data_IF_286118452015
#
_entry.id   IF_286118452015
#
_cell.length_a   1.000
_cell.length_b   1.000
_cell.length_c   1.000
_cell.angle_alpha   90.00
_cell.angle_beta   90.00
_cell.angle_gamma   90.00
#
_symmetry.space_group_name_H-M   'P 1'
#
loop_
_entity.id
_entity.type
_entity.pdbx_description
1 polymer ?
#
# COMPACT_ATOMS: atom_id res chain seq x y z
N UNK A 1 -26.39 -53.87 -33.78
CA UNK A 1 -25.37 -53.22 -33.72
C UNK A 1 -25.08 -51.93 -33.81
N UNK A 2 -26.02 -50.74 -33.58
CA UNK A 2 -26.04 -49.41 -33.40
C UNK A 2 -26.09 -49.44 -31.59
N UNK A 3 -26.50 -49.86 -31.17
CA UNK A 3 -26.84 -50.01 -29.49
C UNK A 3 -25.61 -50.40 -28.89
N UNK A 4 -24.74 -51.29 -29.73
CA UNK A 4 -23.26 -51.79 -28.70
C UNK A 4 -22.11 -50.57 -28.94
N UNK A 5 -22.89 -49.94 -30.43
CA UNK A 5 -21.50 -48.66 -30.76
C UNK A 5 -21.95 -47.12 -29.41
N UNK A 6 -23.10 -47.14 -29.31
CA UNK A 6 -23.65 -46.13 -28.35
C UNK A 6 -23.13 -46.51 -27.03
N UNK A 7 -23.24 -47.74 -26.46
CA UNK A 7 -22.38 -47.91 -24.96
C UNK A 7 -20.91 -47.20 -24.90
N UNK A 8 -20.32 -47.94 -26.21
CA UNK A 8 -18.82 -47.82 -26.18
C UNK A 8 -18.66 -46.41 -25.63
N UNK A 9 -19.64 -45.52 -26.73
CA UNK A 9 -18.95 -44.17 -26.96
C UNK A 9 -19.51 -43.31 -25.69
N UNK A 10 -20.53 -43.81 -25.08
CA UNK A 10 -20.82 -43.11 -23.18
C UNK A 10 -19.52 -43.53 -22.61
N UNK A 11 -19.15 -44.89 -22.71
CA UNK A 11 -18.11 -45.20 -21.70
C UNK A 11 -16.42 -44.36 -21.89
N UNK A 12 -15.89 -44.47 -23.49
CA UNK A 12 -14.96 -43.31 -24.26
C UNK A 12 -15.67 -42.18 -23.74
N UNK A 13 -16.47 -41.71 -23.80
CA UNK A 13 -16.83 -40.12 -23.01
C UNK A 13 -16.52 -39.57 -21.63
N UNK A 14 -17.40 -40.86 -20.56
CA UNK A 14 -17.06 -41.12 -19.47
C UNK A 14 -15.64 -41.13 -18.72
N UNK A 15 -14.96 -41.92 -19.34
CA UNK A 15 -13.56 -42.06 -19.20
C UNK A 15 -12.86 -40.86 -19.84
N UNK A 16 -13.02 -40.03 -20.55
CA UNK A 16 -12.68 -39.08 -20.96
C UNK A 16 -12.61 -37.72 -20.41
N UNK A 17 -14.05 -37.75 -19.71
CA UNK A 17 -14.16 -36.72 -18.88
C UNK A 17 -13.56 -37.07 -17.40
N UNK A 18 -13.89 -38.20 -16.92
CA UNK A 18 -13.26 -38.95 -15.79
C UNK A 18 -11.42 -38.81 -16.16
N UNK A 19 -10.42 -38.72 -16.89
CA UNK A 19 -9.09 -38.46 -17.29
C UNK A 19 -8.97 -37.00 -17.23
N UNK A 20 -10.08 -36.12 -17.97
CA UNK A 20 -9.90 -34.40 -17.42
C UNK A 20 -10.07 -33.93 -15.89
N UNK A 21 -11.16 -34.59 -15.68
CA UNK A 21 -10.60 -34.20 -13.72
C UNK A 21 -9.64 -35.36 -13.25
N UNK A 22 -8.59 -35.33 -13.64
CA UNK A 22 -7.61 -35.16 -12.38
C UNK A 22 -7.72 -33.66 -11.79
N UNK A 23 -8.18 -34.01 -10.88
CA UNK A 23 -7.95 -32.84 -9.95
C UNK A 23 -6.90 -32.33 -9.65
N UNK A 24 -6.34 -31.48 -9.80
CA UNK A 24 -5.11 -30.90 -9.53
C UNK A 24 -5.54 -30.85 -7.95
N UNK A 25 -3.92 -31.06 -7.59
CA UNK A 25 -3.47 -31.28 -6.13
C UNK A 25 -3.47 -29.27 -6.45
N UNK A 26 -4.44 -28.40 -5.46
CA UNK A 26 -4.04 -27.62 -5.63
C UNK A 26 -2.77 -27.20 -4.23
N UNK A 27 -1.62 -26.73 -5.54
CA UNK A 27 -0.11 -26.71 -4.77
C UNK A 27 -0.10 -25.40 -4.01
N UNK A 28 0.63 -25.01 -3.13
CA UNK A 28 0.33 -23.97 -2.28
C UNK A 28 1.47 -23.12 -2.87
N UNK A 29 2.23 -23.33 -4.05
CA UNK A 29 3.32 -23.13 -4.63
C UNK A 29 2.61 -21.99 -5.94
N UNK A 30 1.46 -22.48 -6.28
CA UNK A 30 0.46 -21.98 -7.67
C UNK A 30 -0.24 -20.60 -6.88
N UNK A 31 -0.49 -20.58 -5.39
CA UNK A 31 -1.24 -19.47 -4.90
C UNK A 31 -0.56 -18.32 -4.64
N UNK A 32 1.01 -18.72 -3.97
CA UNK A 32 1.94 -18.12 -3.84
C UNK A 32 2.90 -17.70 -5.04
N UNK A 33 3.03 -17.69 -6.21
CA UNK A 33 3.06 -17.05 -7.43
C UNK A 33 1.83 -15.98 -7.74
N UNK A 34 0.66 -16.71 -7.69
CA UNK A 34 -0.23 -15.73 -8.19
C UNK A 34 -0.19 -14.66 -7.55
N UNK A 35 -0.20 -14.72 -5.87
CA UNK A 35 0.20 -13.56 -4.89
C UNK A 35 1.00 -12.89 -4.83
N UNK A 36 2.68 -13.25 -5.48
CA UNK A 36 3.36 -12.32 -5.86
C UNK A 36 3.24 -11.42 -7.15
N UNK A 37 2.71 -11.99 -8.10
CA UNK A 37 2.42 -11.16 -9.44
C UNK A 37 0.80 -10.17 -9.45
N UNK A 38 -0.07 -10.80 -8.08
CA UNK A 38 -0.89 -9.50 -8.09
C UNK A 38 -0.16 -8.41 -7.09
N UNK A 39 0.25 -8.97 -6.03
CA UNK A 39 1.29 -7.52 -5.25
C UNK A 39 2.08 -6.70 -6.19
N UNK A 40 2.79 -7.34 -6.64
CA UNK A 40 3.42 -6.64 -7.97
C UNK A 40 2.79 -6.00 -8.95
N UNK A 41 1.47 -6.32 -9.15
CA UNK A 41 0.64 -5.19 -10.02
C UNK A 41 0.04 -4.57 -9.52
N UNK A 42 0.06 -4.29 -7.53
CA UNK A 42 -0.54 -3.04 -6.73
C UNK A 42 -1.77 -3.74 -6.45
N UNK A 43 -2.19 -5.03 -7.01
CA UNK A 43 -3.88 -5.64 -5.96
C UNK A 43 -3.36 -6.15 -4.90
N UNK A 44 -3.43 -5.65 -3.58
CA UNK A 44 -2.84 -5.63 -2.65
C UNK A 44 -3.79 -6.99 -1.53
N UNK A 45 -5.10 -6.44 -2.29
CA UNK A 45 -5.90 -7.49 -1.38
C UNK A 45 -6.36 -8.69 -1.92
N UNK A 46 -6.19 -8.89 -3.33
CA UNK A 46 -5.91 -10.00 -3.66
C UNK A 46 -5.23 -10.74 -3.56
N UNK A 47 -3.78 -10.22 -3.51
CA UNK A 47 -2.55 -10.78 -3.35
C UNK A 47 -2.66 -11.18 -1.68
N UNK A 48 -3.16 -10.66 -0.92
CA UNK A 48 -3.19 -11.13 0.81
C UNK A 48 -4.37 -12.42 0.67
N UNK A 49 -5.24 -12.90 -0.01
CA UNK A 49 -5.91 -13.63 -0.07
C UNK A 49 -5.00 -14.94 -0.83
N UNK A 50 -4.86 -14.64 -2.07
CA UNK A 50 -3.75 -15.93 -2.50
C UNK A 50 -2.69 -16.47 -1.36
N UNK A 51 -2.19 -15.25 -0.81
CA UNK A 51 -1.22 -15.52 -0.04
C UNK A 51 -1.73 -16.37 1.70
N UNK A 52 -2.80 -16.40 2.21
CA UNK A 52 -3.84 -16.61 3.14
C UNK A 52 -4.39 -17.92 2.54
N UNK A 53 -4.46 -18.42 1.58
CA UNK A 53 -5.18 -19.69 0.70
C UNK A 53 -3.81 -20.73 0.41
N UNK A 54 -2.36 -20.09 0.41
CA UNK A 54 -1.65 -20.65 0.49
C UNK A 54 -1.12 -21.47 1.40
N UNK A 55 -1.09 -20.35 2.81
CA UNK A 55 -1.19 -20.76 4.45
C UNK A 55 -2.28 -22.24 4.45
N UNK A 56 -3.42 -22.23 4.62
CA UNK A 56 -4.14 -22.63 4.12
C UNK A 56 -3.52 -24.58 4.31
N UNK A 57 -3.76 -24.18 2.80
CA UNK A 57 -3.37 -25.72 1.58
C UNK A 57 -1.98 -25.97 2.37
N UNK A 58 -1.17 -25.74 2.52
CA UNK A 58 0.69 -26.16 2.92
C UNK A 58 0.01 -27.11 3.69
N UNK A 59 0.94 -28.08 4.04
CA UNK A 59 0.93 -29.39 4.97
C UNK A 59 2.40 -29.08 6.04
N UNK A 60 3.22 -28.53 5.49
CA UNK A 60 4.50 -28.90 6.22
C UNK A 60 4.43 -27.38 7.16
N UNK A 61 4.69 -27.73 8.49
CA UNK A 61 4.55 -26.64 9.23
C UNK A 61 5.56 -25.35 8.74
N UNK A 62 6.54 -25.54 8.14
CA UNK A 62 7.86 -24.89 7.57
C UNK A 62 7.78 -23.76 6.23
N UNK A 63 6.57 -24.38 5.73
CA UNK A 63 6.22 -24.04 4.01
C UNK A 63 5.32 -22.73 5.01
N UNK A 64 4.15 -23.47 6.37
CA UNK A 64 3.04 -22.18 6.96
C UNK A 64 4.15 -20.90 7.16
N UNK A 65 4.90 -21.46 8.17
CA UNK A 65 5.83 -20.22 8.35
C UNK A 65 6.65 -19.17 7.61
N UNK A 66 7.06 -19.85 6.56
CA UNK A 66 7.55 -19.24 5.51
C UNK A 66 6.19 -18.25 4.71
N UNK A 67 5.24 -18.99 4.47
CA UNK A 67 4.26 -18.17 3.94
C UNK A 67 3.73 -17.27 4.66
N UNK A 68 3.49 -16.98 6.22
CA UNK A 68 3.23 -16.37 7.06
C UNK A 68 4.08 -15.33 7.14
N UNK A 69 5.57 -15.58 7.09
CA UNK A 69 6.85 -14.71 7.11
C UNK A 69 6.35 -13.37 6.09
N UNK A 70 6.27 -14.17 4.34
CA UNK A 70 6.21 -13.33 3.69
C UNK A 70 5.02 -12.66 3.59
N UNK A 71 3.62 -13.38 4.40
CA UNK A 71 2.04 -12.39 4.23
C UNK A 71 2.82 -11.32 5.45
N UNK A 72 3.23 -11.23 6.25
CA UNK A 72 3.97 -10.37 7.93
C UNK A 72 4.58 -9.12 6.36
N UNK A 73 6.23 -9.57 5.93
CA UNK A 73 6.39 -8.58 5.63
C UNK A 73 5.43 -7.48 4.48
N UNK A 74 4.26 -7.97 4.31
CA UNK A 74 3.17 -7.43 3.14
C UNK A 74 2.26 -6.34 4.07
N UNK A 75 2.11 -6.81 4.90
CA UNK A 75 0.49 -6.74 6.09
C UNK A 75 1.92 -5.47 7.01
N UNK A 76 2.77 -5.27 7.51
CA UNK A 76 3.57 -4.74 8.59
C UNK A 76 3.34 -2.68 7.56
N UNK A 77 4.04 -3.02 6.96
CA UNK A 77 4.22 -1.31 5.92
C UNK A 77 2.57 -0.98 5.63
N UNK A 78 1.64 -1.63 5.43
CA UNK A 78 0.35 -0.78 5.44
C UNK A 78 -0.63 -0.73 6.42
N UNK A 79 0.01 -2.05 7.71
CA UNK A 79 -0.84 -1.65 8.94
C UNK A 79 0.01 -0.10 9.21
N UNK A 80 1.26 -0.45 9.33
CA UNK A 80 1.97 1.23 10.04
C UNK A 80 1.25 2.35 9.23
N UNK A 81 1.44 2.05 7.99
CA UNK A 81 0.63 3.50 6.88
C UNK A 81 -0.44 3.92 7.03
N UNK A 82 -1.57 3.00 7.71
CA UNK A 82 -2.64 3.69 8.48
C UNK A 82 -2.79 3.84 9.68
N UNK A 83 -2.16 3.44 10.39
CA UNK A 83 -1.69 3.34 11.77
C UNK A 83 -1.33 4.86 12.06
N UNK A 84 0.05 5.19 11.35
CA UNK A 84 0.60 5.99 11.57
C UNK A 84 -0.05 8.18 11.20
N UNK A 85 -0.73 7.18 10.22
CA UNK A 85 -2.27 8.81 9.49
C UNK A 85 -3.72 8.70 10.18
N UNK A 86 -3.57 7.92 11.60
CA UNK A 86 -4.85 8.02 12.17
C UNK A 86 -6.02 7.05 11.54
N UNK A 87 -5.58 6.40 10.63
CA UNK A 87 -6.95 5.57 9.86
C UNK A 87 -6.96 4.13 10.17
N UNK A 88 -7.60 4.34 11.80
CA UNK A 88 -7.18 3.25 12.80
C UNK A 88 -8.49 2.15 11.81
N UNK A 89 -9.38 2.49 11.29
CA UNK A 89 -10.62 1.74 10.76
C UNK A 89 -10.05 0.56 9.43
N UNK A 90 -8.49 1.42 8.86
CA UNK A 90 -8.13 0.63 7.71
C UNK A 90 -6.73 -0.08 8.33
N UNK A 91 -6.61 0.36 9.39
CA UNK A 91 -4.84 -0.35 10.03
C UNK A 91 -5.92 -1.38 10.91
N UNK A 92 -7.07 -1.27 11.43
CA UNK A 92 -7.27 -2.40 11.96
C UNK A 92 -7.36 -3.86 11.59
N UNK A 93 -7.99 -4.06 9.78
CA UNK A 93 -8.08 -5.61 9.32
C UNK A 93 -6.45 -5.63 9.20
N UNK A 94 -5.24 -5.33 9.00
CA UNK A 94 -4.03 -5.60 8.62
C UNK A 94 -3.55 -5.86 9.71
N UNK A 95 -3.20 -5.24 10.45
CA UNK A 95 -3.04 -5.33 12.32
C UNK A 95 -3.86 -6.30 13.02
N UNK A 96 -4.99 -6.92 12.83
CA UNK A 96 -5.67 -8.27 13.10
C UNK A 96 -5.14 -9.32 12.69
N UNK A 97 -4.42 -9.10 11.18
CA UNK A 97 -4.08 -10.60 10.83
C UNK A 97 -2.82 -10.77 10.89
N UNK A 98 -2.24 -9.36 11.47
CA UNK A 98 -0.67 -9.78 12.23
C UNK A 98 -0.64 -10.08 13.41
N UNK A 99 -1.17 -9.67 14.34
CA UNK A 99 -1.78 -10.46 15.24
C UNK A 99 -1.48 -12.60 15.53
N UNK A 100 -2.53 -12.60 14.16
CA UNK A 100 -2.21 -14.07 13.95
C UNK A 100 -1.10 -14.64 13.35
N UNK A 101 -0.07 -13.50 12.45
CA UNK A 101 1.41 -14.33 12.58
C UNK A 101 2.32 -14.13 13.76
N UNK A 102 1.79 -13.33 14.00
CA UNK A 102 3.10 -12.73 15.19
C UNK A 102 2.29 -12.50 16.57
N UNK A 103 1.96 -13.18 17.08
CA UNK A 103 0.97 -12.71 18.71
C UNK A 103 1.63 -12.73 19.80
N UNK A 104 3.30 -12.98 19.71
CA UNK A 104 4.13 -12.37 20.73
C UNK A 104 4.76 -10.91 20.59
N UNK A 105 4.52 -10.61 19.08
CA UNK A 105 5.04 -8.63 18.84
C UNK A 105 4.54 -7.81 19.33
N UNK A 106 4.70 -7.26 20.91
CA UNK A 106 3.81 -6.41 21.66
C UNK A 106 3.91 -4.87 20.90
N UNK A 107 4.62 -4.44 19.52
CA UNK A 107 4.13 -3.71 19.21
C UNK A 107 2.91 -3.54 17.72
N UNK A 108 2.63 -4.71 17.66
CA UNK A 108 1.49 -5.51 16.39
C UNK A 108 0.69 -5.38 17.68
N UNK A 109 0.72 -5.99 18.63
CA UNK A 109 -0.52 -5.68 19.61
C UNK A 109 -0.86 -4.75 20.37
N UNK A 110 0.03 -3.86 20.45
CA UNK A 110 -0.72 -2.25 20.65
C UNK A 110 -1.12 -1.70 19.47
N UNK A 111 -1.16 -1.88 18.33
CA UNK A 111 -1.29 -1.65 17.16
C UNK A 111 -2.91 -1.93 16.77
N UNK A 112 -3.07 -3.27 17.13
CA UNK A 112 -4.38 -3.79 16.77
C UNK A 112 -5.23 -3.28 17.86
N UNK A 113 -4.50 -2.87 19.72
CA UNK A 113 -5.88 -2.57 20.51
C UNK A 113 -6.41 -1.05 20.09
N UNK A 114 -5.27 -0.07 20.54
CA UNK A 114 -5.45 1.03 20.01
C UNK A 114 -6.15 1.61 18.48
N UNK A 115 -6.00 0.49 17.42
CA UNK A 115 -7.09 0.58 16.66
C UNK A 115 -8.52 0.18 16.56
N UNK A 116 -8.70 -1.05 17.68
CA UNK A 116 -9.84 -1.91 17.89
C UNK A 116 -10.72 -0.21 18.87
N UNK A 117 -9.79 0.01 19.99
CA UNK A 117 -10.66 1.27 21.13
C UNK A 117 -10.87 2.19 20.10
N UNK A 118 -10.04 2.70 19.33
CA UNK A 118 -10.21 4.26 18.36
C UNK A 118 -11.72 3.83 17.71
N UNK A 119 -11.94 2.73 16.71
CA UNK A 119 -13.06 1.81 15.94
C UNK A 119 -14.47 2.27 16.85
N UNK A 120 -13.86 1.28 17.77
CA UNK A 120 -15.21 1.11 19.06
C UNK A 120 -15.75 2.52 19.51
N UNK A 121 -14.50 3.59 19.88
CA UNK A 121 -15.18 4.50 20.54
C UNK A 121 -15.71 5.42 19.45
N UNK A 122 -15.43 5.12 18.18
CA UNK A 122 -15.92 6.27 16.93
C UNK A 122 -17.39 5.29 16.47
N UNK A 123 -17.74 4.44 16.62
CA UNK A 123 -19.33 4.05 16.84
C UNK A 123 -20.16 3.59 17.57
N UNK A 124 -19.17 3.76 18.84
CA UNK A 124 -20.66 4.23 19.93
C UNK A 124 -20.64 6.03 20.32
N UNK A 125 -19.78 6.75 19.74
CA UNK A 125 -19.94 8.03 18.92
C UNK A 125 -21.04 8.31 18.29
N UNK A 126 -21.31 7.53 16.91
CA UNK A 126 -22.21 7.19 16.43
C UNK A 126 -23.51 6.87 16.30
N UNK A 127 -23.69 5.69 17.47
CA UNK A 127 -24.49 5.13 17.99
C UNK A 127 -25.46 6.32 19.35
N UNK A 128 -24.11 6.99 19.82
CA UNK A 128 -25.00 8.06 20.62
C UNK A 128 -25.56 9.23 19.88
N UNK A 129 -24.98 9.54 18.84
CA UNK A 129 -25.78 10.79 18.04
C UNK A 129 -26.81 9.96 17.20
N UNK A 130 -26.65 9.02 16.95
CA UNK A 130 -27.89 7.89 16.49
C UNK A 130 -29.36 8.51 17.74
N UNK A 131 -29.02 8.38 18.67
CA UNK A 131 -29.60 8.25 19.95
C UNK A 131 -30.16 9.56 20.26
N UNK A 132 -29.33 10.48 19.91
CA UNK A 132 -29.60 12.23 20.13
C UNK A 132 -31.30 12.62 19.15
N UNK A 133 -30.59 12.19 18.16
CA UNK A 133 -31.16 12.55 16.61
C UNK A 133 -32.91 11.68 16.98
N UNK A 134 -33.05 10.27 17.69
CA UNK A 134 -33.96 9.74 18.00
C UNK A 134 -34.94 10.40 19.28
N UNK A 135 -34.20 11.24 20.13
CA UNK A 135 -34.87 12.27 21.13
C UNK A 135 -35.49 13.25 20.55
N UNK A 136 -35.01 13.85 19.78
CA UNK A 136 -35.24 14.96 18.88
C UNK A 136 -36.57 15.25 18.26
N UNK A 137 -36.56 13.80 17.23
CA UNK A 137 -37.94 13.16 16.90
C UNK A 137 -39.17 12.81 17.77
N UNK A 138 -38.64 12.09 18.81
CA UNK A 138 -39.34 11.68 19.87
C UNK A 138 -40.34 12.77 20.36
N UNK A 139 -39.98 14.42 21.00
CA UNK A 139 -39.58 15.71 21.28
C UNK A 139 -40.78 16.15 20.60
N UNK A 140 -41.20 16.15 19.33
CA UNK A 140 -41.46 16.98 18.25
C UNK A 140 -43.09 16.02 18.28
N UNK A 141 -43.07 14.82 18.20
CA UNK A 141 -44.43 13.76 18.44
C UNK A 141 -45.12 13.89 19.31
N UNK A 142 -44.33 14.11 20.49
CA UNK A 142 -44.92 14.42 21.98
C UNK A 142 -45.59 15.86 21.93
N UNK A 143 -44.95 16.60 21.53
CA UNK A 143 -45.43 18.20 21.50
C UNK A 143 -47.12 17.68 20.14
N UNK A 144 -47.04 17.19 19.52
CA UNK A 144 -48.22 17.45 18.19
C UNK A 144 -49.61 16.02 19.45
N UNK A 145 -48.80 15.69 20.21
CA UNK A 145 -49.72 14.55 21.00
C UNK A 145 -50.29 15.07 22.13
N UNK A 146 -49.94 16.02 22.70
CA UNK A 146 -50.44 16.64 23.47
C UNK A 146 -51.10 18.05 23.00
N UNK A 147 -50.92 18.61 21.63
CA UNK A 147 -51.59 19.59 21.20
C UNK A 147 -53.50 18.40 20.90
N UNK A 148 -53.23 17.71 19.98
CA UNK A 148 -54.28 16.80 19.77
C UNK A 148 -54.97 16.33 20.91
N UNK A 149 -54.38 15.85 21.77
CA UNK A 149 -55.40 15.62 23.27
C UNK A 149 -55.92 16.91 24.06
N UNK A 150 -54.88 18.02 23.94
CA UNK A 150 -55.55 19.73 24.20
C UNK A 150 -56.88 19.78 23.05
N UNK A 151 -57.37 19.26 22.00
CA UNK A 151 -58.02 19.80 20.89
C UNK A 151 -59.14 18.86 21.30
N UNK A 152 -59.21 18.03 21.54
CA UNK A 152 -60.37 16.51 22.22
C UNK A 152 -60.76 16.91 23.30
N UNK A 153 -60.27 17.55 24.17
CA UNK A 153 -60.50 17.92 25.61
C UNK A 153 -61.68 19.29 25.03
N UNK A 154 -61.17 20.39 24.49
CA UNK A 154 -62.39 21.10 24.20
C UNK A 154 -63.48 21.27 23.53
N UNK A 155 -63.26 20.00 22.50
CA UNK A 155 -64.63 19.63 21.78
C UNK A 155 -65.16 18.86 23.18
N UNK A 156 -64.58 18.12 23.62
CA UNK A 156 -65.85 17.46 24.65
C UNK A 156 -66.38 18.28 25.84
N UNK A 157 -65.76 19.49 26.01
CA UNK A 157 -65.99 20.95 27.14
C UNK A 157 -67.32 21.48 26.01
N UNK A 158 -67.04 21.84 24.88
CA UNK A 158 -67.78 22.28 23.95
C UNK A 158 -69.75 21.51 23.91
N UNK A 159 -69.14 19.80 23.83
CA UNK A 159 -70.28 19.01 23.67
C UNK A 159 -71.12 19.36 24.84
N UNK A 160 -70.42 19.22 26.10
CA UNK A 160 -70.94 18.97 27.35
C UNK A 160 -71.76 20.40 27.55
N UNK A 161 -71.46 21.54 27.55
CA UNK A 161 -71.88 22.79 27.26
C UNK A 161 -73.41 22.66 26.43
N UNK A 162 -73.54 21.69 25.13
CA UNK A 162 -74.47 21.80 24.36
C UNK A 162 -75.59 20.88 24.84
N UNK A 163 -74.95 20.11 25.78
CA UNK A 163 -76.17 18.80 26.36
C UNK A 163 -77.17 19.66 27.49
N UNK A 164 -76.24 20.32 28.38
CA UNK A 164 -76.75 21.06 29.28
C UNK A 164 -77.45 21.62 29.34
N UNK A 165 -77.31 22.71 28.18
CA UNK A 165 -78.22 24.02 28.00
C UNK A 165 -79.56 23.42 27.15
N UNK A 166 -79.43 21.88 26.49
CA UNK A 166 -81.00 20.80 26.47
C UNK A 166 -81.36 20.89 27.95
N UNK A 167 -81.17 20.33 28.88
CA UNK A 167 -81.22 19.52 30.10
C UNK A 167 -81.71 20.48 31.01
N UNK A 168 -81.53 21.54 30.68
CA UNK A 168 -81.92 22.86 31.26
C UNK A 168 -83.64 23.32 31.12
N UNK A 169 -83.93 23.03 30.05
CA UNK A 169 -84.99 22.95 29.48
C UNK A 169 -86.60 22.24 30.29
N UNK A 170 -87.17 22.79 30.88
CA UNK A 170 -88.59 21.94 31.58
C UNK A 170 -88.24 21.70 33.34
N UNK A 171 -86.76 22.21 33.18
CA UNK A 171 -86.34 21.84 34.90
C UNK A 171 -86.92 22.76 36.07
N UNK A 172 -87.46 23.14 37.48
CA UNK A 172 -87.19 23.92 38.17
C UNK A 172 -86.19 24.78 38.31
N UNK A 173 -85.97 25.85 38.99
CA UNK A 173 -85.22 26.81 38.84
C UNK A 173 -84.51 26.59 39.90
N UNK A 174 -84.16 25.52 41.31
CA UNK A 174 -83.48 25.35 42.25
C UNK A 174 -82.80 24.04 41.67
N UNK A 175 -83.37 23.51 41.20
CA UNK A 175 -82.91 22.43 39.81
C UNK A 175 -81.17 22.41 38.92
N UNK A 176 -82.10 23.82 38.31
CA UNK A 176 -81.10 24.65 37.21
C UNK A 176 -79.91 25.24 37.75
N UNK A 177 -80.01 25.70 39.14
CA UNK A 177 -79.18 26.51 39.39
C UNK A 177 -77.89 25.83 40.13
N UNK A 178 -78.83 24.38 40.98
CA UNK A 178 -77.52 23.41 41.85
C UNK A 178 -76.47 22.66 39.98
N UNK A 179 -77.58 22.71 39.02
CA UNK A 179 -76.69 22.13 37.88
C UNK A 179 -75.59 22.73 37.62
N UNK A 180 -75.83 24.07 37.32
CA UNK A 180 -75.31 25.47 36.56
C UNK A 180 -73.61 25.33 37.98
N UNK A 181 -73.88 25.54 39.11
CA UNK A 181 -72.84 25.75 39.93
C UNK A 181 -71.96 24.54 39.97
N UNK A 182 -72.43 23.27 39.55
CA UNK A 182 -71.75 22.03 39.37
C UNK A 182 -71.04 22.17 38.29
N UNK A 183 -71.84 22.51 36.95
CA UNK A 183 -71.03 22.75 35.74
C UNK A 183 -70.06 23.76 35.74
N UNK A 184 -69.89 24.66 36.22
CA UNK A 184 -68.98 26.31 36.45
C UNK A 184 -68.13 25.73 37.35
N UNK A 185 -68.25 24.78 38.21
CA UNK A 185 -66.74 24.34 39.15
C UNK A 185 -65.97 23.35 38.18
N UNK A 186 -66.62 22.47 37.54
CA UNK A 186 -66.08 21.49 36.68
C UNK A 186 -65.65 22.37 35.09
N UNK A 187 -65.44 23.28 34.41
CA UNK A 187 -66.00 24.09 33.75
C UNK A 187 -64.68 25.44 34.12
N UNK A 188 -64.73 25.47 35.28
CA UNK A 188 -62.68 26.11 35.61
C UNK A 188 -61.75 25.20 36.35
N UNK A 189 -62.20 23.91 36.29
CA UNK A 189 -61.17 23.16 36.84
C UNK A 189 -60.55 22.97 35.13
N UNK A 190 -61.88 22.43 34.36
CA UNK A 190 -60.87 22.10 33.06
C UNK A 190 -59.96 23.24 32.31
N UNK A 191 -61.00 24.38 32.53
CA UNK A 191 -59.62 26.04 32.07
C UNK A 191 -58.13 25.73 32.73
N UNK A 192 -58.62 25.57 34.09
CA UNK A 192 -56.66 25.86 34.58
C UNK A 192 -55.77 24.64 34.47
N UNK A 193 -56.55 23.26 34.11
CA UNK A 193 -55.62 22.24 33.66
C UNK A 193 -55.18 22.52 31.99
N UNK A 194 -55.93 23.20 31.09
CA UNK A 194 -55.88 23.54 30.17
C UNK A 194 -54.78 24.91 30.00
N UNK A 195 -55.05 25.97 30.73
CA UNK A 195 -53.90 26.96 30.37
C UNK A 195 -52.16 26.39 31.31
N UNK A 196 -52.76 25.14 32.26
CA UNK A 196 -51.72 24.91 32.35
C UNK A 196 -50.50 24.33 31.49
N UNK A 197 -51.48 23.19 30.71
CA UNK A 197 -50.75 22.46 29.45
C UNK A 197 -50.61 23.67 28.60
N UNK A 198 -51.38 24.52 28.37
CA UNK A 198 -50.88 25.11 27.07
C UNK A 198 -49.41 25.93 27.65
N UNK A 199 -49.09 26.77 28.91
CA UNK A 199 -48.23 26.86 29.55
C UNK A 199 -46.92 26.08 29.33
N UNK A 200 -46.98 24.89 29.42
CA UNK A 200 -46.20 23.56 29.56
C UNK A 200 -45.55 23.76 28.13
N UNK A 201 -46.62 23.60 27.14
CA UNK A 201 -46.26 23.57 25.53
C UNK A 201 -45.49 24.60 24.81
N UNK A 202 -45.74 25.68 25.66
CA UNK A 202 -45.03 27.16 25.40
C UNK A 202 -43.45 27.12 25.95
N UNK A 203 -43.27 26.46 26.88
CA UNK A 203 -42.21 26.72 27.95
C UNK A 203 -41.22 25.66 26.89
N UNK A 204 -41.61 24.31 26.98
CA UNK A 204 -40.58 23.66 26.19
C UNK A 204 -40.52 24.07 24.42
N UNK A 205 -41.61 24.32 24.05
CA UNK A 205 -41.62 24.97 22.44
C UNK A 205 -40.09 26.26 22.51
N UNK A 206 -40.22 27.21 23.47
CA UNK A 206 -39.02 28.45 23.41
C UNK A 206 -37.95 27.66 24.01
N UNK A 207 -37.74 26.67 24.94
CA UNK A 207 -36.55 25.88 24.98
C UNK A 207 -35.90 25.22 23.59
N UNK A 208 -37.01 24.34 23.02
CA UNK A 208 -36.49 23.78 21.87
C UNK A 208 -35.84 24.79 20.85
N UNK A 209 -36.47 25.90 20.50
CA UNK A 209 -36.66 26.78 19.12
C UNK A 209 -34.87 27.67 20.06
N UNK A 210 -34.70 27.30 21.01
CA UNK A 210 -33.16 28.46 21.62
C UNK A 210 -31.92 27.25 21.43
N UNK A 211 -32.54 26.12 21.99
CA UNK A 211 -31.46 25.06 21.07
C UNK A 211 -31.41 24.91 19.88
N UNK A 212 -32.01 25.11 19.50
CA UNK A 212 -32.28 24.48 17.54
C UNK A 212 -31.63 25.95 17.14
N UNK A 213 -31.70 26.90 17.51
CA UNK A 213 -30.82 27.78 16.93
C UNK A 213 -29.70 28.31 17.34
N UNK A 214 -28.77 27.39 19.02
CA UNK A 214 -27.54 27.89 19.07
C UNK A 214 -26.90 26.89 18.44
N UNK A 215 -27.56 25.85 17.98
CA UNK A 215 -27.09 24.53 17.03
C UNK A 215 -26.96 25.08 15.53
N UNK A 216 -28.06 25.75 14.89
CA UNK A 216 -27.49 26.52 13.73
C UNK A 216 -26.81 27.29 13.65
N UNK A 217 -26.63 27.99 14.47
CA UNK A 217 -25.16 29.11 14.61
C UNK A 217 -23.75 28.32 14.83
N UNK A 218 -23.77 27.40 15.26
CA UNK A 218 -22.61 26.24 15.48
C UNK A 218 -22.17 25.74 14.65
N UNK A 219 -23.27 24.86 13.73
CA UNK A 219 -23.21 24.87 12.29
C UNK A 219 -22.69 25.22 11.30
N UNK A 220 -23.38 26.11 11.36
CA UNK A 220 -23.07 27.51 9.93
C UNK A 220 -21.77 27.85 10.42
N UNK A 221 -21.13 27.82 11.64
CA UNK A 221 -19.76 28.44 11.67
C UNK A 221 -18.54 27.37 11.21
N UNK A 222 -19.18 26.10 11.73
CA UNK A 222 -18.07 25.18 11.29
C UNK A 222 -18.09 24.56 9.77
N UNK A 223 -19.24 24.85 9.12
CA UNK A 223 -19.36 24.53 7.75
C UNK A 223 -18.73 26.15 7.08
N UNK A 224 -18.66 27.15 7.29
CA UNK A 224 -17.90 27.77 6.70
C UNK A 224 -16.84 28.00 7.15
N UNK A 225 -16.12 27.89 7.93
CA UNK A 225 -14.49 27.26 8.03
C UNK A 225 -14.44 26.25 6.99
N UNK A 226 -15.01 25.21 7.11
CA UNK A 226 -14.78 23.76 5.96
C UNK A 226 -14.44 24.66 4.98
N UNK A 227 -15.53 25.60 3.78
CA UNK A 227 -15.51 25.90 2.87
C UNK A 227 -14.11 26.90 2.50
N UNK A 228 -14.23 27.65 3.63
CA UNK A 228 -12.95 28.41 3.49
C UNK A 228 -11.14 27.62 3.32
N UNK A 229 -11.14 26.43 3.96
CA UNK A 229 -10.29 25.69 4.07
C UNK A 229 -9.81 25.09 2.21
N UNK A 230 -11.02 24.49 2.34
CA UNK A 230 -11.09 23.79 1.02
C UNK A 230 -11.25 24.68 0.08
N UNK A 231 -11.16 26.02 -0.26
CA UNK A 231 -10.90 27.29 -1.06
C UNK A 231 -9.50 27.66 -0.90
N UNK A 232 -8.94 27.46 0.17
CA UNK A 232 -7.67 28.01 0.21
C UNK A 232 -7.08 26.48 -0.31
N UNK A 233 -7.50 25.63 -0.02
CA UNK A 233 -6.42 24.01 -0.91
C UNK A 233 -6.91 24.21 -2.41
N UNK A 234 -8.08 24.29 -2.85
CA UNK A 234 -8.04 24.74 -4.06
C UNK A 234 -7.55 25.60 -4.89
N UNK A 235 -6.88 26.84 -3.98
CA UNK A 235 -6.25 27.86 -4.85
C UNK A 235 -5.08 27.99 -4.48
N UNK A 236 -4.61 27.07 -3.82
CA UNK A 236 -3.45 26.59 -3.70
C UNK A 236 -2.48 25.34 -4.60
N UNK A 237 -3.50 24.67 -4.72
CA UNK A 237 -3.31 23.78 -5.92
C UNK A 237 -3.61 24.04 -7.33
N UNK A 238 -4.67 25.51 -7.53
CA UNK A 238 -3.95 25.96 -8.70
C UNK A 238 -3.15 26.51 -9.15
N UNK A 239 -2.54 27.39 -8.36
CA UNK A 239 -1.36 28.27 -7.91
C UNK A 239 0.20 27.25 -8.52
N UNK A 240 0.14 25.44 -7.52
CA UNK A 240 0.82 24.96 -8.09
C UNK A 240 0.96 24.40 -9.20
N UNK A 241 -0.06 23.89 -9.73
CA UNK A 241 -0.74 23.53 -10.59
C UNK A 241 -0.14 24.18 -12.15
N UNK A 242 -0.09 25.61 -12.40
CA UNK A 242 0.15 26.47 -12.81
C UNK A 242 1.68 26.27 -13.19
N UNK A 243 1.84 26.49 -12.11
CA UNK A 243 3.59 26.70 -11.93
C UNK A 243 4.29 25.27 -12.21
N UNK A 244 3.87 24.36 -11.97
CA UNK A 244 3.91 22.66 -12.74
C UNK A 244 4.07 22.75 -14.25
N UNK A 245 3.14 23.32 -14.77
CA UNK A 245 2.70 23.88 -16.02
C UNK A 245 3.89 24.52 -16.53
N UNK A 246 3.93 25.88 -16.22
CA UNK A 246 4.59 26.56 -16.84
C UNK A 246 6.10 26.07 -16.74
N UNK A 247 6.55 25.18 -15.87
CA UNK A 247 7.89 24.31 -15.75
C UNK A 247 8.34 23.09 -16.59
N UNK A 248 7.08 22.63 -17.19
CA UNK A 248 7.12 21.25 -18.20
C UNK A 248 6.85 22.31 -19.66
N UNK A 249 6.68 23.50 -19.98
CA UNK A 249 6.31 23.92 -20.95
C UNK A 249 7.92 24.20 -21.36
N UNK A 250 8.86 24.97 -20.31
CA UNK A 250 9.95 25.34 -20.43
C UNK A 250 11.02 24.12 -21.01
N UNK A 251 11.17 22.78 -20.45
CA UNK A 251 11.93 21.54 -20.35
C UNK A 251 11.59 21.23 -21.62
N UNK A 252 10.06 20.91 -22.47
CA UNK A 252 9.61 20.52 -23.35
C UNK A 252 10.45 21.07 -24.29
N UNK A 253 9.63 22.49 -24.56
CA UNK A 253 10.82 23.80 -25.95
C UNK A 253 12.23 23.51 -26.09
N UNK A 254 12.93 23.39 -24.96
CA UNK A 254 14.51 22.25 -24.79
C UNK A 254 14.81 21.63 -25.03
N UNK A 255 13.56 20.40 -25.15
CA UNK A 255 13.90 18.89 -25.59
C UNK A 255 13.66 19.40 -27.56
N UNK A 256 12.47 19.48 -27.86
CA UNK A 256 12.24 20.19 -28.91
C UNK A 256 12.94 20.37 -29.73
N UNK A 257 14.31 21.52 -29.48
CA UNK A 257 15.37 22.08 -30.00
C UNK A 257 16.15 21.27 -30.42
N UNK A 258 16.67 20.41 -28.87
CA UNK A 258 17.30 19.13 -28.97
C UNK A 258 16.92 18.01 -30.22
N UNK A 259 15.81 17.92 -29.92
CA UNK A 259 15.39 16.63 -31.03
C UNK A 259 15.76 17.17 -32.67
N UNK A 260 15.56 18.57 -32.77
CA UNK A 260 15.58 19.43 -34.15
C UNK A 260 16.59 19.21 -34.17
N UNK A 261 17.50 20.04 -33.34
CA UNK A 261 19.64 19.49 -33.91
C UNK A 261 19.95 18.42 -33.76
N UNK A 262 19.10 17.08 -32.89
CA UNK A 262 20.18 15.80 -33.45
C UNK A 262 19.42 15.06 -34.63
N UNK A 263 18.47 15.78 -35.05
CA UNK A 263 18.00 15.14 -36.46
C UNK A 263 18.59 16.01 -37.49
N UNK A 264 18.77 17.12 -37.86
CA UNK A 264 19.40 17.65 -38.36
C UNK A 264 20.97 17.51 -38.73
N UNK A 265 22.04 17.01 -37.16
CA UNK A 265 22.64 15.68 -37.50
C UNK A 265 23.14 14.56 -38.10
N UNK A 266 21.51 13.89 -37.73
CA UNK A 266 21.18 12.68 -38.30
C UNK A 266 21.03 12.79 -39.72
N UNK A 267 20.13 13.58 -40.41
CA UNK A 267 20.30 13.87 -41.31
C UNK A 267 21.60 14.29 -42.48
N UNK A 268 22.44 15.01 -41.84
CA UNK A 268 24.19 15.37 -42.53
C UNK A 268 24.82 13.77 -42.04
N UNK A 269 24.65 12.90 -41.42
CA UNK A 269 25.39 11.81 -41.54
C UNK A 269 24.48 10.60 -42.27
N UNK A 270 23.76 10.67 -43.18
CA UNK A 270 22.56 9.85 -43.63
C UNK A 270 23.41 10.38 -45.02
N UNK A 271 23.63 11.74 -45.25
CA UNK A 271 23.72 12.37 -46.54
C UNK A 271 26.10 11.89 -46.74
N UNK A 272 26.43 11.75 -45.28
CA UNK A 272 27.43 10.97 -45.80
C UNK A 272 27.75 10.00 -45.28
N UNK A 273 26.93 8.91 -45.51
CA UNK A 273 26.83 7.46 -45.05
C UNK A 273 26.41 7.07 -46.96
N UNK A 274 25.58 8.01 -47.70
CA UNK A 274 25.26 7.52 -48.96
C UNK A 274 26.10 7.95 -50.01
N UNK A 275 27.37 9.16 -49.31
CA UNK A 275 28.25 9.66 -50.18
C UNK A 275 28.98 8.22 -50.06
N UNK A 276 29.42 7.77 -48.97
CA UNK A 276 30.34 6.86 -48.37
C UNK A 276 29.74 5.45 -49.31
N UNK A 277 28.24 4.97 -49.26
CA UNK A 277 28.00 4.20 -49.88
C UNK A 277 27.95 3.73 -51.57
N UNK A 278 27.89 4.81 -52.15
CA UNK A 278 28.32 5.42 -53.78
C UNK A 278 30.12 5.22 -53.63
N UNK A 279 30.58 5.48 -53.27
CA UNK A 279 31.82 5.33 -53.52
C UNK A 279 32.67 3.95 -53.05
N UNK A 280 31.94 3.16 -52.05
CA UNK A 280 32.08 2.21 -51.76
C UNK A 280 32.04 0.62 -53.25
N UNK A 281 31.77 1.00 -54.28
CA UNK A 281 31.57 -0.04 -55.25
C UNK A 281 32.75 0.42 -56.04
N UNK A 282 34.33 1.20 -55.94
CA UNK A 282 34.48 1.54 -56.74
C UNK A 282 36.19 0.99 -56.14
N UNK A 283 35.79 0.92 -54.27
CA UNK A 283 36.98 -0.11 -53.87
C UNK A 283 37.09 -1.39 -53.98
N UNK A 284 36.65 -2.12 -55.16
CA UNK A 284 36.53 -3.50 -55.02
C UNK A 284 38.25 -3.75 -54.98
N UNK A 285 38.69 -4.03 -53.72
CA UNK A 285 39.79 -4.64 -53.30
C UNK A 285 39.57 -6.30 -52.55
N UNK A 286 39.70 -7.26 -53.55
CA UNK A 286 40.31 -8.67 -53.05
C UNK A 286 39.14 -9.28 -52.60
N UNK A 287 38.55 -10.05 -52.94
CA UNK A 287 37.46 -11.69 -52.07
C UNK A 287 38.83 -12.08 -51.59
N UNK A 288 39.12 -11.95 -50.13
CA UNK A 288 39.46 -13.01 -49.42
C UNK A 288 38.52 -14.51 -49.29
N UNK A 289 38.74 -15.62 -49.23
CA UNK A 289 37.64 -17.06 -49.12
C UNK A 289 37.02 -16.98 -47.54
N UNK A 290 36.01 -16.84 -47.96
CA UNK A 290 35.03 -17.40 -47.37
C UNK A 290 35.44 -18.58 -45.74
N UNK A 291 36.77 -17.89 -44.92
CA UNK A 291 36.82 -19.09 -44.00
C UNK A 291 35.37 -18.92 -43.28
N UNK A 292 34.15 -19.33 -42.86
CA UNK A 292 33.92 -20.21 -42.54
C UNK A 292 34.37 -20.67 -41.50
N UNK A 293 34.89 -19.14 -40.06
CA UNK A 293 35.66 -19.56 -38.84
C UNK A 293 34.11 -19.52 -38.24
N UNK A 294 34.05 -21.02 -38.29
CA UNK A 294 33.44 -21.87 -36.85
C UNK A 294 34.41 -21.03 -35.20
N UNK A 295 33.58 -20.20 -34.74
CA UNK A 295 34.15 -19.52 -33.62
C UNK A 295 33.72 -20.62 -32.55
N UNK A 296 35.17 -21.17 -32.09
CA UNK A 296 34.30 -22.30 -31.13
C UNK A 296 34.04 -21.15 -29.93
N UNK A 297 32.85 -21.44 -29.31
CA UNK A 297 32.35 -20.28 -28.17
C UNK A 297 33.73 -20.82 -27.45
N UNK A 298 33.51 -21.73 -26.80
CA UNK A 298 34.14 -22.35 -25.70
C UNK A 298 35.95 -22.11 -26.08
N UNK A 299 36.49 -21.76 -27.18
CA UNK A 299 37.93 -21.39 -27.20
C UNK A 299 37.65 -19.41 -27.13
N UNK A 300 36.57 -18.95 -27.53
CA UNK A 300 36.49 -17.48 -27.53
C UNK A 300 36.25 -17.53 -25.86
N UNK A 301 35.62 -18.05 -25.18
CA UNK A 301 35.43 -17.76 -23.76
C UNK A 301 36.83 -18.14 -23.05
N UNK A 302 37.45 -19.26 -23.27
CA UNK A 302 38.53 -19.50 -23.22
C UNK A 302 39.86 -18.22 -23.12
N UNK A 303 39.94 -17.31 -24.53
CA UNK A 303 40.63 -16.38 -24.81
C UNK A 303 40.10 -15.15 -24.11
N UNK A 304 38.86 -14.53 -23.98
CA UNK A 304 38.26 -14.25 -23.08
C UNK A 304 39.07 -14.38 -21.35
N UNK A 305 39.01 -15.37 -21.00
CA UNK A 305 39.19 -15.32 -19.63
C UNK A 305 40.87 -15.24 -19.24
N UNK A 306 41.40 -15.57 -20.39
CA UNK A 306 42.69 -15.23 -20.44
C UNK A 306 43.80 -14.07 -21.01
N UNK A 307 42.59 -12.69 -21.35
CA UNK A 307 43.07 -11.79 -21.77
C UNK A 307 43.52 -10.73 -19.81
N UNK A 308 44.04 -9.88 -20.14
CA UNK A 308 44.15 -9.07 -18.75
C UNK A 308 43.01 -8.63 -17.69
N UNK A 309 43.19 -8.22 -16.81
CA UNK A 309 42.26 -7.68 -16.14
C UNK A 309 41.19 -6.99 -16.47
N UNK A 310 41.43 -6.15 -17.01
CA UNK A 310 40.92 -4.88 -17.64
C UNK A 310 39.98 -5.19 -19.08
N UNK A 311 40.37 -6.62 -19.85
CA UNK A 311 39.98 -7.10 -21.02
C UNK A 311 38.71 -7.57 -20.57
N UNK A 312 39.16 -8.73 -19.13
CA UNK A 312 37.93 -9.42 -18.86
C UNK A 312 36.76 -7.85 -18.27
N UNK A 313 37.34 -7.37 -17.08
CA UNK A 313 36.15 -6.43 -16.96
C UNK A 313 35.32 -6.14 -18.20
N UNK A 314 35.87 -5.22 -19.15
CA UNK A 314 35.00 -4.81 -20.47
C UNK A 314 34.53 -5.96 -20.51
N UNK A 315 34.61 -6.88 -21.15
CA UNK A 315 33.41 -7.71 -21.23
C UNK A 315 32.72 -8.19 -20.57
N UNK A 316 32.44 -8.26 -19.10
CA UNK A 316 31.51 -8.62 -18.08
C UNK A 316 30.61 -7.24 -18.42
N UNK A 317 31.10 -5.43 -18.44
CA UNK A 317 30.59 -4.60 -18.58
C UNK A 317 29.74 -4.50 -20.06
N UNK A 318 30.17 -5.42 -21.07
CA UNK A 318 29.66 -5.54 -22.60
C UNK A 318 28.36 -6.01 -21.91
N UNK A 319 28.83 -7.51 -21.69
CA UNK A 319 27.74 -8.28 -21.33
C UNK A 319 26.59 -7.72 -20.10
N UNK A 320 26.76 -6.93 -19.44
CA UNK A 320 26.08 -6.23 -18.53
C UNK A 320 25.10 -5.38 -19.48
N UNK A 321 25.39 -4.27 -20.72
CA UNK A 321 24.66 -3.60 -21.55
C UNK A 321 24.11 -3.98 -22.06
N UNK A 322 23.93 -5.33 -22.66
CA UNK A 322 23.30 -6.45 -23.59
C UNK A 322 22.39 -6.77 -22.92
N UNK A 323 22.74 -7.08 -21.83
CA UNK A 323 21.23 -7.88 -20.87
C UNK A 323 19.91 -6.72 -20.39
N UNK A 324 20.67 -5.67 -20.74
CA UNK A 324 19.94 -4.97 -19.66
C UNK A 324 18.82 -3.93 -20.58
N UNK A 325 18.72 -4.86 -21.86
CA UNK A 325 17.77 -4.50 -22.98
C UNK A 325 16.62 -5.22 -23.05
N UNK A 326 16.18 -5.86 -22.13
CA UNK A 326 15.14 -6.75 -22.12
C UNK A 326 14.74 -7.94 -22.42
N UNK A 327 15.22 -8.70 -22.85
CA UNK A 327 14.76 -9.84 -23.12
C UNK A 327 14.85 -11.29 -22.78
N UNK A 328 14.19 -11.94 -22.27
CA UNK A 328 13.88 -13.15 -21.36
C UNK A 328 15.17 -14.49 -21.64
N UNK A 329 15.56 -14.44 -23.15
CA UNK A 329 16.89 -15.40 -23.35
C UNK A 329 17.78 -14.72 -23.93
N UNK A 330 17.97 -13.25 -23.19
CA UNK A 330 19.54 -12.84 -22.71
C UNK A 330 19.77 -12.85 -21.59
N UNK A 331 19.25 -13.53 -20.36
CA UNK A 331 19.40 -13.88 -19.16
C UNK A 331 19.81 -15.29 -18.92
N UNK A 332 18.91 -16.07 -19.47
CA UNK A 332 19.88 -17.09 -19.48
C UNK A 332 21.26 -17.30 -20.11
N UNK A 333 21.41 -16.74 -21.60
CA UNK A 333 22.74 -16.56 -21.94
C UNK A 333 23.30 -15.94 -21.52
N UNK A 334 23.03 -14.75 -20.58
CA UNK A 334 24.25 -13.99 -19.71
C UNK A 334 24.69 -15.17 -18.55
N UNK A 335 24.12 -15.92 -17.70
CA UNK A 335 24.20 -16.87 -16.95
C UNK A 335 25.79 -17.61 -17.16
N UNK A 336 24.82 -18.01 -18.75
CA UNK A 336 26.00 -18.95 -19.18
C UNK A 336 27.76 -18.63 -19.70
N UNK A 337 27.25 -16.55 -20.05
CA UNK A 337 28.71 -15.92 -20.19
C UNK A 337 29.75 -15.75 -19.22
N UNK A 338 29.13 -15.48 -17.96
CA UNK A 338 29.14 -14.83 -16.49
C UNK A 338 30.21 -16.32 -15.97
N UNK A 339 29.75 -16.98 -16.23
CA UNK A 339 29.91 -18.56 -15.25
C UNK A 339 31.52 -18.72 -15.12
N UNK A 340 32.23 -18.48 -16.15
CA UNK A 340 33.50 -18.74 -16.70
C UNK A 340 34.42 -17.61 -15.20
N UNK A 341 34.35 -16.16 -15.04
CA UNK A 341 34.26 -15.17 -14.52
C UNK A 341 34.00 -15.14 -12.72
N UNK A 342 33.10 -16.12 -11.96
CA UNK A 342 32.91 -16.16 -10.81
C UNK A 342 33.75 -16.74 -9.93
N UNK A 343 34.86 -17.28 -10.26
CA UNK A 343 36.03 -18.11 -9.63
C UNK A 343 37.45 -17.05 -10.17
N UNK A 344 37.33 -16.64 -11.18
CA UNK A 344 39.02 -15.52 -11.38
C UNK A 344 39.31 -15.65 -10.55
N UNK A 345 40.88 -15.16 -10.92
CA UNK A 345 41.87 -14.94 -9.73
C UNK A 345 41.76 -13.69 -9.24
N UNK A 346 41.65 -12.59 -10.00
CA UNK A 346 41.09 -11.10 -9.27
C UNK A 346 40.09 -10.77 -8.92
N UNK A 347 40.48 -10.26 -7.57
CA UNK A 347 39.11 -9.54 -6.81
C UNK A 347 38.27 -8.84 -7.96
N UNK A 348 38.74 -8.11 -8.61
CA UNK A 348 37.85 -7.02 -9.26
C UNK A 348 36.02 -7.61 -10.40
N UNK A 349 37.64 -8.66 -10.95
CA UNK A 349 36.92 -9.10 -12.09
C UNK A 349 35.51 -10.55 -10.99
N UNK A 350 35.77 -10.76 -10.27
CA UNK A 350 35.03 -12.08 -9.53
C UNK A 350 33.75 -11.26 -9.00
N UNK A 351 33.78 -9.55 -8.69
CA UNK A 351 33.40 -8.56 -8.23
C UNK A 351 31.96 -8.30 -8.96
N UNK A 352 32.94 -8.15 -10.37
CA UNK A 352 32.18 -7.87 -11.37
C UNK A 352 31.29 -8.52 -11.69
N UNK A 353 31.74 -10.30 -12.11
CA UNK A 353 31.22 -11.16 -12.41
C UNK A 353 29.58 -11.39 -12.04
N UNK A 354 29.96 -11.35 -10.51
CA UNK A 354 28.77 -10.98 -9.37
C UNK A 354 27.92 -9.61 -9.76
N UNK A 355 28.11 -8.93 -9.82
CA UNK A 355 27.14 -7.98 -10.34
C UNK A 355 26.11 -8.02 -11.79
N UNK A 356 27.18 -8.54 -12.82
CA UNK A 356 26.51 -8.81 -13.83
C UNK A 356 25.38 -10.19 -13.68
N UNK A 357 25.85 -11.05 -12.76
CA UNK A 357 25.34 -11.91 -12.61
C UNK A 357 23.87 -11.78 -11.91
N UNK A 358 23.64 -10.53 -10.98
CA UNK A 358 22.63 -10.02 -10.24
C UNK A 358 21.78 -9.54 -11.51
N UNK A 359 21.84 -9.23 -12.23
CA UNK A 359 21.25 -8.60 -13.57
C UNK A 359 20.34 -9.85 -14.16
N UNK A 360 21.53 -10.89 -14.24
CA UNK A 360 20.79 -11.93 -15.03
C UNK A 360 19.80 -13.11 -14.07
N UNK A 361 20.63 -12.88 -13.39
CA UNK A 361 19.81 -14.04 -12.24
C UNK A 361 20.06 -13.51 -10.39
N UNK A 362 19.40 -12.73 -10.00
CA UNK A 362 19.62 -12.47 -8.59
C UNK A 362 19.74 -13.19 -7.69
N UNK A 363 18.88 -14.12 -7.79
CA UNK A 363 18.50 -15.25 -6.76
C UNK A 363 20.17 -15.85 -6.81
N UNK A 364 20.68 -16.27 -7.85
CA UNK A 364 21.74 -17.45 -7.36
C UNK A 364 23.12 -16.01 -7.40
N UNK A 365 23.03 -14.78 -7.74
CA UNK A 365 24.07 -13.73 -7.17
C UNK A 365 24.22 -14.10 -5.55
N UNK A 366 22.50 -13.76 -4.97
CA UNK A 366 22.57 -13.60 -3.88
C UNK A 366 23.02 -14.80 -2.97
N UNK A 367 23.13 -15.76 -3.49
CA UNK A 367 23.85 -17.31 -2.85
C UNK A 367 25.69 -17.14 -2.84
N UNK A 368 26.33 -16.40 -4.34
CA UNK A 368 27.33 -16.44 -4.14
C UNK A 368 27.67 -14.86 -3.43
N UNK A 369 26.99 -14.19 -3.12
CA UNK A 369 27.26 -13.35 -1.94
C UNK A 369 28.02 -13.80 -0.78
N UNK A 370 27.07 -14.54 -0.29
CA UNK A 370 27.33 -15.43 1.58
C UNK A 370 28.33 -15.78 1.17
N UNK A 371 29.09 -16.60 0.19
CA UNK A 371 30.01 -16.86 -0.17
C UNK A 371 31.14 -16.19 0.09
N UNK A 372 31.30 -15.14 -0.88
CA UNK A 372 32.23 -13.72 -1.08
C UNK A 372 32.28 -12.96 0.17
N UNK A 373 31.23 -12.52 1.29
CA UNK A 373 31.49 -12.28 2.22
C UNK A 373 32.48 -12.93 3.21
N UNK A 374 32.54 -14.03 2.60
CA UNK A 374 33.28 -14.83 4.28
C UNK A 374 34.94 -15.51 3.13
N UNK A 375 35.20 -14.78 2.05
CA UNK A 375 36.28 -15.32 1.39
C UNK A 375 37.67 -15.05 1.98
N UNK A 376 38.56 -15.77 1.87
CA UNK A 376 39.88 -15.37 2.52
C UNK A 376 40.71 -14.51 2.20
N UNK A 377 40.64 -13.86 0.98
CA UNK A 377 41.14 -12.80 0.69
C UNK A 377 40.14 -11.69 0.79
N UNK A 378 40.49 -10.69 1.41
CA UNK A 378 40.14 -9.24 1.65
C UNK A 378 39.78 -8.34 0.67
N UNK A 379 40.86 -8.91 -0.09
CA UNK A 379 40.27 -7.85 -1.32
C UNK A 379 39.06 -8.25 -2.18
N UNK A 380 38.83 -9.20 -1.90
CA UNK A 380 37.53 -10.10 -2.57
C UNK A 380 36.02 -9.33 -1.31
N UNK A 381 36.19 -9.56 -0.35
CA UNK A 381 35.27 -9.28 0.68
C UNK A 381 35.13 -7.17 0.15
N UNK A 382 36.21 -6.62 0.07
CA UNK A 382 36.32 -5.23 -0.27
C UNK A 382 35.53 -5.15 -2.19
N UNK A 383 35.72 -5.63 -2.97
CA UNK A 383 35.16 -5.62 -3.91
C UNK A 383 34.07 -5.90 -4.38
N UNK A 384 33.63 -6.68 -3.42
CA UNK A 384 32.20 -7.53 -3.62
C UNK A 384 31.21 -6.52 -2.93
N UNK A 385 31.79 -5.95 -1.43
CA UNK A 385 31.23 -5.13 -0.79
C UNK A 385 30.74 -3.84 -1.37
N UNK A 386 31.86 -3.34 -2.56
CA UNK A 386 31.89 -1.77 -3.20
C UNK A 386 30.91 -2.24 -4.43
N UNK A 387 30.88 -3.31 -5.09
CA UNK A 387 29.88 -3.66 -6.08
C UNK A 387 28.21 -3.70 -5.38
N UNK A 388 27.78 -4.68 -4.42
CA UNK A 388 26.40 -4.36 -3.87
C UNK A 388 26.01 -3.51 -3.43
N UNK A 389 26.96 -1.97 -3.54
CA UNK A 389 26.47 -0.62 -2.91
C UNK A 389 25.31 -0.43 -3.28
N UNK A 390 24.70 -0.63 -4.58
CA UNK A 390 24.21 -0.25 -5.32
C UNK A 390 22.77 -0.64 -5.63
N UNK A 391 22.92 -1.87 -5.75
CA UNK A 391 21.51 -3.00 -5.46
C UNK A 391 21.05 -3.73 -4.19
N UNK A 392 21.90 -3.36 -2.80
CA UNK A 392 22.09 -3.98 -1.52
C UNK A 392 20.85 -3.44 -1.01
N UNK A 393 19.42 -4.36 -0.71
CA UNK A 393 18.19 -3.46 -0.51
C UNK A 393 18.27 -3.66 1.37
N UNK A 394 17.80 -2.24 1.59
CA UNK A 394 17.88 -1.49 3.36
C UNK A 394 17.46 -3.12 3.79
N UNK A 395 16.48 -4.13 3.84
CA UNK A 395 16.50 -5.20 4.59
C UNK A 395 17.48 -5.82 4.70
N UNK A 396 18.52 -5.64 4.18
CA UNK A 396 19.76 -7.07 3.61
C UNK A 396 20.72 -6.71 5.12
N UNK A 397 20.45 -5.34 5.55
CA UNK A 397 21.53 -4.34 6.48
C UNK A 397 21.61 -5.18 7.66
N UNK A 398 21.02 -6.39 8.22
CA UNK A 398 21.15 -6.94 9.33
C UNK A 398 22.21 -7.39 9.03
N UNK A 399 22.79 -8.21 7.85
CA UNK A 399 23.84 -9.13 7.18
C UNK A 399 25.04 -8.58 7.31
N UNK A 400 25.36 -6.98 6.85
CA UNK A 400 26.38 -6.29 7.27
C UNK A 400 26.51 -5.66 8.85
N UNK A 401 25.39 -5.73 9.23
CA UNK A 401 25.82 -5.47 11.20
C UNK A 401 26.26 -7.11 11.52
N UNK A 402 26.24 -7.82 11.19
CA UNK A 402 26.74 -9.74 11.68
C UNK A 402 28.22 -9.70 11.08
N UNK A 403 28.20 -9.17 9.78
CA UNK A 403 29.52 -9.34 9.02
C UNK A 403 30.63 -8.92 9.63
N UNK A 404 30.34 -7.09 10.22
CA UNK A 404 30.86 -6.62 10.31
C UNK A 404 32.17 -6.87 12.39
N UNK A 405 30.64 -7.63 12.85
CA UNK A 405 31.34 -8.13 13.97
C UNK A 405 32.02 -8.75 13.97
N UNK A 406 31.83 -9.68 13.28
CA UNK A 406 32.50 -11.18 12.73
C UNK A 406 34.13 -10.81 12.06
N UNK A 407 33.64 -9.57 11.48
CA UNK A 407 35.04 -9.48 10.27
C UNK A 407 36.13 -9.10 11.25
N UNK A 408 37.69 -9.57 11.30
CA UNK A 408 38.93 -9.45 11.79
C UNK A 408 39.50 -8.45 10.52
N UNK A 409 39.46 -8.07 9.66
CA UNK A 409 40.45 -7.42 8.83
C UNK A 409 39.82 -5.48 8.79
N UNK A 410 40.60 -4.80 9.23
CA UNK A 410 40.26 -3.29 9.91
C UNK A 410 39.55 -2.61 8.40
N UNK A 411 40.40 -2.72 7.30
CA UNK A 411 39.81 -2.44 5.44
C UNK A 411 38.53 -3.07 5.14
N UNK A 412 38.62 -4.31 5.27
CA UNK A 412 37.12 -5.01 4.93
C UNK A 412 35.70 -4.19 6.21
N UNK A 413 36.24 -4.17 7.66
CA UNK A 413 35.36 -3.33 8.23
C UNK A 413 35.13 -2.12 8.25
N UNK A 414 35.93 -1.27 7.99
CA UNK A 414 35.87 0.30 7.66
C UNK A 414 34.99 0.29 6.11
N UNK A 415 35.09 -0.84 5.13
CA UNK A 415 34.14 0.20 4.10
C UNK A 415 32.58 -0.83 4.79
N UNK A 416 32.41 -1.62 5.14
CA UNK A 416 30.75 -2.21 5.63
C UNK A 416 30.27 -1.14 6.84
N UNK A 417 31.40 -0.52 7.46
CA UNK A 417 30.67 1.06 8.42
C UNK A 417 30.59 2.06 7.40
N UNK A 418 31.64 1.79 6.24
CA UNK A 418 30.95 3.24 5.22
C UNK A 418 29.34 2.85 4.51
N UNK A 419 29.39 1.75 3.96
CA UNK A 419 27.98 1.23 3.37
C UNK A 419 26.80 1.47 4.25
N UNK A 420 27.17 0.61 5.71
CA UNK A 420 26.40 0.88 6.91
C UNK A 420 25.60 2.91 6.58
N UNK A 421 26.96 3.41 6.79
CA UNK A 421 26.57 4.73 6.72
C UNK A 421 26.13 5.45 6.15
N UNK A 422 26.31 5.08 5.06
CA UNK A 422 25.44 5.79 3.37
C UNK A 422 24.14 5.31 3.68
N UNK A 423 23.78 3.61 4.17
CA UNK A 423 22.08 3.67 4.44
C UNK A 423 21.87 4.64 5.10
N UNK A 424 22.65 4.63 6.32
CA UNK A 424 21.93 6.16 7.02
C UNK A 424 21.38 7.53 6.52
N UNK A 425 22.25 7.40 5.76
CA UNK A 425 22.49 8.82 4.77
C UNK A 425 21.07 8.82 4.00
N UNK A 426 21.15 8.29 3.66
CA UNK A 426 20.30 7.85 1.66
C UNK A 426 18.85 6.90 2.05
N UNK A 427 18.90 6.04 2.72
CA UNK A 427 17.68 4.90 2.69
C UNK A 427 17.28 4.60 4.21
N UNK A 428 17.83 5.83 5.08
CA UNK A 428 17.09 5.99 6.36
C UNK A 428 15.99 5.25 6.71
N UNK A 429 15.08 5.73 6.18
CA UNK A 429 13.19 5.52 6.58
C UNK A 429 12.95 4.27 5.90
N UNK A 430 13.53 3.21 5.26
CA UNK A 430 13.24 2.09 5.08
C UNK A 430 14.30 1.43 6.10
N UNK A 431 14.98 1.85 7.24
CA UNK A 431 15.29 0.96 7.94
C UNK A 431 14.58 1.06 9.51
N UNK A 432 14.64 0.02 10.01
CA UNK A 432 13.39 -0.57 11.56
C UNK A 432 14.44 0.21 12.19
N UNK A 433 13.93 1.46 13.56
CA UNK A 433 14.94 1.88 14.88
C UNK A 433 15.39 1.35 15.40
N UNK A 434 15.40 0.12 15.56
CA UNK A 434 16.46 -0.82 16.37
C UNK A 434 17.77 -0.81 15.37
N UNK A 435 17.90 -0.61 14.24
CA UNK A 435 18.84 -0.75 13.38
C UNK A 435 19.69 0.21 13.18
N UNK A 436 18.62 1.47 13.25
CA UNK A 436 19.20 2.76 12.80
C UNK A 436 20.24 3.68 14.59
N UNK A 437 19.56 2.89 15.63
CA UNK A 437 20.11 3.13 16.73
C UNK A 437 21.92 1.89 16.89
N UNK A 438 21.56 0.75 16.30
CA UNK A 438 22.82 0.13 16.18
C UNK A 438 23.90 0.57 15.56
N UNK A 439 23.31 1.15 13.99
CA UNK A 439 24.86 2.17 13.30
C UNK A 439 24.95 3.20 13.61
N UNK A 440 24.06 3.88 14.87
CA UNK A 440 24.61 4.97 15.07
C UNK A 440 25.26 4.74 16.17
N UNK A 441 25.72 3.79 17.11
CA UNK A 441 26.34 3.85 18.25
C UNK A 441 27.73 3.27 17.43
N UNK A 442 27.44 2.31 16.53
CA UNK A 442 28.53 1.53 15.39
C UNK A 442 29.50 2.84 15.54
N UNK A 443 28.64 3.72 14.59
CA UNK A 443 29.56 4.91 13.84
C UNK A 443 30.32 5.72 15.19
N UNK A 444 29.65 5.81 16.11
CA UNK A 444 29.89 6.94 17.37
C UNK A 444 31.23 6.37 18.11
N UNK A 445 31.51 5.08 18.41
CA UNK A 445 32.72 3.91 18.66
C UNK A 445 33.28 4.19 17.85
N UNK A 446 33.36 3.90 16.76
CA UNK A 446 34.37 4.75 15.62
C UNK A 446 34.98 6.01 15.20
N UNK A 447 34.54 6.90 15.37
CA UNK A 447 34.30 8.73 15.46
C UNK A 447 35.12 8.58 16.90
N UNK A 448 35.05 8.01 18.45
CA UNK A 448 35.52 8.11 19.54
C UNK A 448 36.74 7.69 19.31
N UNK A 449 37.34 6.46 18.40
CA UNK A 449 38.52 5.61 18.10
C UNK A 449 39.35 6.71 17.80
N UNK A 450 38.65 7.62 17.37
CA UNK A 450 40.29 8.65 16.35
C UNK A 450 40.78 8.16 15.09
N UNK A 451 39.61 7.14 14.43
CA UNK A 451 40.14 7.17 12.83
C UNK A 451 39.44 7.45 11.98
N UNK A 452 38.83 8.37 11.87
CA UNK A 452 38.23 8.67 11.13
C UNK A 452 38.03 10.41 10.82
N UNK A 453 38.41 11.26 9.52
CA UNK A 453 37.34 12.10 9.06
C UNK A 453 36.58 11.57 7.74
N UNK A 454 35.79 11.74 8.02
CA UNK A 454 34.99 11.62 6.62
C UNK A 454 34.42 12.93 5.94
N UNK A 455 34.64 13.20 4.65
CA UNK A 455 34.72 14.09 3.80
C UNK A 455 33.95 13.15 2.77
#
# INVERSE_FOLDING_TARGET
MLLVSFKRLIVVSIVFFASHTCIYAELPGDYVEQAEKKYSAGDIDSAIKDMEKAIGIAESKDDKDFYKFMLGTWLIPLAEQYYNKGNYEKALPYSKRLTEISPEDQGILKMYNDAKISVEAVKKVEEEKKVEEKKEVKLESLISLMESYMKKQEKLLQSQKEKLSKELLGRSETERNALLEEFNKRENLYKLVLTRTESQIRDLQTEFNKRSKELKQTYGVVTAIVLVTIFIFVFVFIILSRHYAFRREKSFKQEVVKIKEEGIIQASYAKIIDKIEKEIPRLRFVQEPKVEKRYNQREFEKLVASGDVETRIRVLESIKSEISEDFSLSKEFGVRLVNPFLNDSDPRVKACAVDVLHECSPHEATKLLNVMFSDRDPRVRIEVLNVVKDWFPPSSVKILLELEKKEEDENVRRVIIHLLSDFMRNKKRFLPGGLQGRIKELIAVIQKKGKWVIE
#
